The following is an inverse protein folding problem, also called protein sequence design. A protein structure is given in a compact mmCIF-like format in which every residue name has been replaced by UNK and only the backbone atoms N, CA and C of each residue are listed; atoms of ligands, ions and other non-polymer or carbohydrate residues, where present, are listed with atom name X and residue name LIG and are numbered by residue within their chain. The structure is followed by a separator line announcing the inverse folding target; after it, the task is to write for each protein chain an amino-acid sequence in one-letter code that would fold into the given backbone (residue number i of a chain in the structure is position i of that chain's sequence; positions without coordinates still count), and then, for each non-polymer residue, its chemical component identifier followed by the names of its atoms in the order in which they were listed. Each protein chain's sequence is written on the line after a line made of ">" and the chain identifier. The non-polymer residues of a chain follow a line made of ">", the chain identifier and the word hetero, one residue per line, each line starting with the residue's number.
data_IF_197566828841
#
_entry.id   IF_197566828841
#
_cell.length_a   1.000
_cell.length_b   1.000
_cell.length_c   1.000
_cell.angle_alpha   90.00
_cell.angle_beta   90.00
_cell.angle_gamma   90.00
#
_symmetry.space_group_name_H-M   'P 1'
#
loop_
_entity.id
_entity.type
_entity.pdbx_description
1 polymer ?
#
# COMPACT_ATOMS: atom_id res chain seq x y z
N UNK A 1 -24.03 18.16 -2.74
CA UNK A 1 -22.90 18.23 -1.75
C UNK A 1 -21.80 17.24 -1.09
N UNK A 2 -22.29 15.90 -0.90
CA UNK A 2 -21.40 14.87 -0.78
C UNK A 2 -20.17 14.66 -2.26
N UNK A 3 -20.92 14.76 -3.30
CA UNK A 3 -20.11 14.32 -4.73
C UNK A 3 -18.86 15.75 -4.92
N UNK A 4 -18.86 16.65 -3.98
CA UNK A 4 -17.90 17.86 -4.09
C UNK A 4 -16.62 17.31 -3.24
N UNK A 5 -16.53 17.16 -2.11
CA UNK A 5 -15.84 16.98 -1.58
C UNK A 5 -14.72 15.39 -2.22
N UNK A 6 -15.72 14.62 -2.62
CA UNK A 6 -14.79 13.19 -2.99
C UNK A 6 -14.32 13.63 -4.57
N UNK A 7 -14.74 14.56 -5.44
CA UNK A 7 -14.28 15.55 -6.60
C UNK A 7 -13.35 16.13 -5.88
N UNK A 8 -13.05 16.99 -4.76
CA UNK A 8 -11.36 17.36 -4.40
C UNK A 8 -10.27 16.66 -4.16
N UNK A 9 -11.16 15.35 -3.85
CA UNK A 9 -10.17 14.21 -3.19
C UNK A 9 -9.89 13.46 -4.55
N UNK A 10 -10.19 13.06 -5.10
CA UNK A 10 -10.17 12.80 -6.35
C UNK A 10 -9.21 13.67 -7.43
N UNK A 11 -9.36 14.59 -7.63
CA UNK A 11 -8.74 15.46 -8.39
C UNK A 11 -7.23 15.91 -7.74
N UNK A 12 -7.49 16.41 -6.43
CA UNK A 12 -6.40 15.95 -5.61
C UNK A 12 -5.30 14.98 -5.52
N UNK A 13 -5.73 13.59 -5.74
CA UNK A 13 -4.71 12.72 -5.90
C UNK A 13 -4.36 12.79 -7.29
N UNK A 14 -4.80 12.63 -8.75
CA UNK A 14 -4.18 12.90 -9.90
C UNK A 14 -3.24 14.07 -9.68
N UNK A 15 -3.07 15.42 -9.33
CA UNK A 15 -2.39 16.20 -9.30
C UNK A 15 -1.69 16.05 -8.54
N UNK A 16 -1.48 15.12 -7.64
CA UNK A 16 0.16 14.95 -6.40
C UNK A 16 0.26 13.93 -7.05
N UNK A 17 -0.34 13.02 -7.64
CA UNK A 17 0.49 11.68 -8.30
C UNK A 17 1.50 12.14 -9.63
N UNK A 18 1.00 13.10 -10.68
CA UNK A 18 1.65 13.53 -11.72
C UNK A 18 2.57 15.01 -10.95
N UNK A 19 2.75 15.97 -10.15
CA UNK A 19 3.54 17.08 -10.17
C UNK A 19 4.28 17.13 -8.82
N UNK A 20 3.84 16.00 -7.59
CA UNK A 20 4.47 16.02 -6.37
C UNK A 20 3.54 16.78 -5.73
N UNK A 21 4.01 16.61 -4.32
CA UNK A 21 3.22 16.95 -3.17
C UNK A 21 3.77 18.20 -2.73
N UNK A 22 4.87 18.80 -2.85
CA UNK A 22 5.26 19.97 -2.67
C UNK A 22 5.06 21.10 -3.61
N UNK A 23 4.42 20.77 -4.91
CA UNK A 23 3.86 21.39 -5.68
C UNK A 23 2.39 22.01 -6.28
N UNK A 24 1.58 21.62 -5.07
CA UNK A 24 0.19 21.11 -5.59
C UNK A 24 -0.27 21.85 -4.54
N UNK A 25 -0.68 22.92 -4.78
CA UNK A 25 -1.49 24.08 -3.73
C UNK A 25 -3.30 23.82 -3.34
N UNK A 26 -3.90 24.40 -2.14
CA UNK A 26 -5.42 24.62 -2.48
C UNK A 26 -6.15 25.59 -3.91
N UNK A 27 -5.00 26.55 -4.21
CA UNK A 27 -5.72 27.23 -5.72
C UNK A 27 -5.67 26.00 -6.78
N UNK A 28 -4.63 25.31 -7.07
CA UNK A 28 -3.73 24.51 -8.30
C UNK A 28 -5.01 23.61 -8.03
N UNK A 29 -5.78 22.84 -7.21
CA UNK A 29 -6.83 21.92 -7.07
C UNK A 29 -8.30 22.81 -7.15
N UNK A 30 -8.53 23.70 -6.85
CA UNK A 30 -9.72 24.87 -7.45
C UNK A 30 -9.41 25.13 -8.66
N UNK A 31 -8.47 25.56 -9.11
CA UNK A 31 -8.38 25.96 -10.48
C UNK A 31 -8.55 24.99 -11.93
N UNK A 32 -8.06 23.41 -11.63
CA UNK A 32 -8.24 22.26 -11.96
C UNK A 32 -10.14 21.94 -12.25
N UNK A 33 -10.10 22.36 -10.66
CA UNK A 33 -11.87 21.84 -10.77
C UNK A 33 -12.99 23.22 -11.46
N UNK A 34 -12.30 24.55 -11.84
CA UNK A 34 -12.83 25.02 -12.17
C UNK A 34 -14.07 25.69 -11.07
N UNK A 35 -13.28 25.63 -10.00
CA UNK A 35 -14.16 26.27 -9.04
C UNK A 35 -13.26 27.43 -8.20
N UNK A 36 -13.98 28.32 -7.49
CA UNK A 36 -13.27 29.28 -6.56
C UNK A 36 -12.38 28.12 -5.45
N UNK A 37 -11.48 28.85 -5.06
CA UNK A 37 -10.98 28.91 -3.84
C UNK A 37 -11.72 28.77 -2.88
N UNK A 38 -12.44 29.63 -2.05
CA UNK A 38 -13.65 29.78 -1.22
C UNK A 38 -14.68 27.80 -1.45
N UNK A 39 -15.16 27.95 -2.10
CA UNK A 39 -15.56 26.40 -2.63
C UNK A 39 -15.12 25.38 -2.04
N UNK A 40 -13.91 25.61 -2.40
CA UNK A 40 -12.74 24.33 -1.90
C UNK A 40 -12.55 24.14 -0.59
N UNK A 41 -11.85 25.44 -0.04
CA UNK A 41 -12.38 26.13 1.13
C UNK A 41 -13.32 25.53 2.75
N UNK A 42 -14.13 25.56 1.88
CA UNK A 42 -15.50 25.48 2.66
C UNK A 42 -16.01 23.63 3.14
N UNK A 43 -14.90 22.69 2.11
CA UNK A 43 -14.63 21.67 1.77
C UNK A 43 -13.71 20.93 2.92
N UNK A 44 -12.21 21.64 2.77
CA UNK A 44 -11.07 21.53 3.49
C UNK A 44 -10.21 23.08 3.40
N UNK A 45 -10.69 23.46 4.58
CA UNK A 45 -9.73 24.68 5.56
C UNK A 45 -8.28 24.70 5.24
N UNK A 46 -7.66 23.83 4.81
CA UNK A 46 -6.27 23.60 4.36
C UNK A 46 -5.34 22.22 3.83
N UNK A 47 -4.62 22.28 3.32
CA UNK A 47 -4.24 21.01 2.33
C UNK A 47 -4.11 20.19 3.07
N UNK A 48 -3.45 20.21 4.00
CA UNK A 48 -3.00 18.94 5.48
C UNK A 48 -4.75 18.20 5.57
N UNK A 49 -5.64 18.85 5.61
CA UNK A 49 -6.70 17.96 5.19
C UNK A 49 -7.11 16.91 4.23
N UNK A 50 -6.87 17.44 3.35
CA UNK A 50 -6.72 16.55 1.92
C UNK A 50 -5.44 15.61 1.97
N UNK A 51 -4.70 15.54 2.18
CA UNK A 51 -3.32 15.00 3.00
C UNK A 51 -3.80 13.92 3.43
N UNK A 52 -4.45 14.08 4.53
CA UNK A 52 -5.13 13.53 6.07
C UNK A 52 -6.18 12.19 5.02
N UNK A 53 -7.76 13.00 4.95
CA UNK A 53 -8.25 12.04 3.73
C UNK A 53 -7.93 11.64 3.09
N UNK A 54 -6.81 11.35 2.05
CA UNK A 54 -6.18 10.92 0.50
C UNK A 54 -5.82 9.57 1.83
N UNK A 55 -4.81 9.49 2.33
CA UNK A 55 -4.11 8.57 3.40
C UNK A 55 -4.90 7.47 4.01
N UNK A 56 -6.06 8.08 4.92
CA UNK A 56 -7.19 7.46 5.28
C UNK A 56 -7.95 6.75 4.00
N UNK A 57 -8.09 7.28 3.19
CA UNK A 57 -8.70 6.33 1.70
C UNK A 57 -7.71 5.49 1.60
N UNK A 58 -6.41 5.57 1.25
CA UNK A 58 -5.29 4.69 1.40
C UNK A 58 -5.36 3.53 2.18
N UNK A 59 -5.67 3.60 3.30
CA UNK A 59 -5.19 2.78 4.68
C UNK A 59 -6.51 1.58 4.59
N UNK A 60 -7.60 2.61 4.32
CA UNK A 60 -9.37 1.80 3.73
C UNK A 60 -9.55 1.04 2.85
N UNK A 61 -8.45 1.51 1.41
CA UNK A 61 -8.21 0.29 0.40
C UNK A 61 -7.49 -1.05 0.60
N UNK A 62 -6.55 -0.48 1.73
CA UNK A 62 -5.27 -1.55 2.01
C UNK A 62 -6.42 -2.77 2.86
N UNK A 63 -6.99 -2.03 3.88
CA UNK A 63 -8.27 -2.88 4.54
C UNK A 63 -9.19 -3.97 3.66
N UNK A 64 -10.15 -3.33 2.95
CA UNK A 64 -10.86 -3.80 2.31
C UNK A 64 -9.70 -5.13 1.41
N UNK A 65 -8.88 -4.66 0.71
CA UNK A 65 -7.82 -5.59 -0.40
C UNK A 65 -7.68 -6.70 0.67
N UNK A 66 -7.01 -6.88 2.04
CA UNK A 66 -7.44 -7.55 2.87
C UNK A 66 -8.88 -8.25 3.68
N UNK A 67 -9.46 -7.78 3.61
CA UNK A 67 -11.22 -8.79 4.05
C UNK A 67 -11.76 -9.45 2.55
N UNK A 68 -11.30 -9.12 1.66
CA UNK A 68 -12.51 -9.23 0.72
C UNK A 68 -11.55 -10.47 0.20
N UNK A 69 -10.23 -11.12 0.56
CA UNK A 69 -9.47 -12.16 -0.17
C UNK A 69 -9.91 -13.18 0.98
N UNK A 70 -9.80 -12.87 2.57
CA UNK A 70 -9.73 -13.60 3.47
C UNK A 70 -11.74 -14.68 3.24
N UNK A 71 -12.40 -13.97 3.03
CA UNK A 71 -13.61 -14.40 2.60
C UNK A 71 -13.93 -15.12 1.64
N UNK A 72 -13.02 -15.30 0.70
CA UNK A 72 -12.93 -16.23 -0.56
C UNK A 72 -12.42 -18.09 -0.09
N UNK A 73 -12.85 -18.89 -1.19
CA UNK A 73 -12.70 -20.04 -0.82
C UNK A 73 -11.36 -20.47 -1.73
N UNK A 74 -10.18 -19.87 -1.24
CA UNK A 74 -8.74 -19.71 -2.01
C UNK A 74 -8.03 -20.51 -0.89
N UNK A 75 -7.24 -21.22 -1.19
CA UNK A 75 -5.88 -21.70 -0.49
C UNK A 75 -4.86 -20.41 -0.13
N UNK A 76 -4.63 -20.68 1.11
CA UNK A 76 -3.59 -19.76 1.79
C UNK A 76 -3.35 -18.91 1.07
N UNK A 77 -2.02 -19.85 0.11
CA UNK A 77 -0.97 -18.92 -0.73
C UNK A 77 -1.47 -17.93 -1.68
N UNK A 78 -3.22 -18.78 -2.35
CA UNK A 78 -3.82 -17.92 -3.48
C UNK A 78 -4.03 -16.79 -3.04
N UNK A 79 -4.94 -16.96 -1.60
CA UNK A 79 -5.35 -15.65 -0.96
C UNK A 79 -3.55 -14.78 -0.43
N UNK A 80 -2.83 -15.18 -0.48
CA UNK A 80 -1.41 -13.77 -0.43
C UNK A 80 -1.60 -13.70 -1.54
N UNK A 81 -1.31 -14.27 -2.88
CA UNK A 81 -0.81 -14.04 -4.35
C UNK A 81 -2.14 -12.56 -4.31
N UNK A 82 -3.17 -12.87 -3.84
CA UNK A 82 -4.61 -12.04 -4.41
C UNK A 82 -4.29 -10.24 -3.71
N UNK A 83 -3.72 -10.72 -1.90
CA UNK A 83 -3.85 -9.28 -1.76
C UNK A 83 -2.48 -8.94 -2.18
N UNK A 84 -1.55 -9.46 -2.22
CA UNK A 84 -0.38 -8.61 -2.66
C UNK A 84 -0.77 -7.60 -3.95
N UNK A 85 -1.13 -8.67 -4.96
CA UNK A 85 -1.41 -8.07 -6.02
C UNK A 85 -2.14 -6.42 -5.87
N UNK A 86 -3.60 -6.58 -4.83
CA UNK A 86 -4.35 -5.54 -4.53
C UNK A 86 -3.95 -4.43 -3.99
N UNK A 87 -2.64 -4.68 -2.59
CA UNK A 87 -2.09 -4.07 -1.89
C UNK A 87 -1.34 -3.47 -3.07
N UNK A 88 -0.46 -3.62 -3.93
CA UNK A 88 0.00 -3.11 -4.97
C UNK A 88 -0.34 -2.10 -5.70
N UNK A 89 -1.67 -2.44 -5.94
CA UNK A 89 -2.48 -1.62 -6.95
C UNK A 89 -2.74 -0.20 -6.34
N UNK A 90 -3.08 -0.60 -5.02
CA UNK A 90 -3.53 0.62 -4.28
C UNK A 90 -2.43 1.36 -3.85
N UNK A 91 -1.04 1.07 -3.25
CA UNK A 91 0.05 1.39 -2.96
C UNK A 91 0.19 2.60 -4.82
N UNK A 92 0.17 1.66 -6.08
CA UNK A 92 0.52 2.88 -7.02
C UNK A 92 -1.05 3.51 -7.52
N UNK A 93 -1.79 3.65 -7.23
CA UNK A 93 -3.23 4.57 -6.61
C UNK A 93 -2.62 5.49 -6.41
N UNK A 94 -1.99 5.17 -5.23
CA UNK A 94 -1.51 6.47 -4.17
C UNK A 94 -0.25 7.16 -4.32
N UNK A 95 0.19 6.68 -5.19
CA UNK A 95 1.90 6.91 -5.34
C UNK A 95 2.78 8.13 -4.71
N UNK A 96 1.72 8.98 -4.49
CA UNK A 96 2.22 10.28 -4.14
C UNK A 96 2.55 10.37 -2.69
N UNK A 97 2.02 9.12 -2.18
CA UNK A 97 2.53 9.21 -0.79
C UNK A 97 3.67 8.79 -0.27
N UNK A 98 4.09 7.87 -1.59
CA UNK A 98 5.26 6.84 -1.30
C UNK A 98 6.22 7.62 -1.50
N UNK A 99 6.34 8.04 -2.47
CA UNK A 99 7.30 9.36 -3.21
C UNK A 99 7.60 10.31 -2.35
N UNK A 100 6.67 10.94 -1.68
CA UNK A 100 7.06 11.89 -0.78
C UNK A 100 7.13 11.18 0.86
N UNK A 101 7.46 9.99 0.85
CA UNK A 101 6.82 9.02 2.27
C UNK A 101 7.46 10.18 3.40
N UNK A 102 8.87 10.33 3.46
CA UNK A 102 9.30 10.78 4.75
C UNK A 102 8.79 12.32 4.71
N UNK A 103 9.08 13.23 3.88
CA UNK A 103 8.33 14.41 3.78
C UNK A 103 6.81 14.77 4.28
N UNK A 104 6.17 13.81 4.39
CA UNK A 104 4.43 13.59 5.07
C UNK A 104 4.62 12.82 5.99
N UNK A 105 5.57 11.97 6.68
CA UNK A 105 5.49 11.31 8.12
C UNK A 105 6.08 12.54 8.86
N UNK A 106 6.94 12.88 8.37
CA UNK A 106 7.90 14.12 9.22
C UNK A 106 6.77 15.46 9.58
N UNK A 107 5.85 15.52 8.16
CA UNK A 107 5.75 16.96 8.61
C UNK A 107 4.04 16.88 8.60
N UNK A 108 3.45 15.60 9.03
CA UNK A 108 1.94 15.18 9.13
C UNK A 108 2.04 14.49 10.50
N UNK A 109 1.56 15.45 11.68
CA UNK A 109 1.64 14.19 12.97
C UNK A 109 0.74 13.22 13.61
N UNK A 110 -0.25 13.71 12.64
CA UNK A 110 -1.46 12.40 12.51
C UNK A 110 -1.20 11.40 11.97
N UNK A 111 -0.66 11.28 10.68
CA UNK A 111 -0.04 10.44 9.97
C UNK A 111 0.80 9.57 10.22
N UNK A 112 2.10 10.18 10.90
CA UNK A 112 3.02 9.45 11.88
C UNK A 112 2.69 8.98 12.52
N UNK A 113 1.44 9.37 13.90
CA UNK A 113 0.88 8.93 14.88
C UNK A 113 -0.04 7.24 14.29
N UNK A 114 -0.63 7.49 13.57
CA UNK A 114 -1.56 6.09 12.71
C UNK A 114 -0.19 5.09 12.05
N UNK A 115 0.19 5.82 11.25
CA UNK A 115 1.26 4.66 10.62
C UNK A 115 1.74 4.28 11.65
N UNK A 116 2.47 4.42 12.73
CA UNK A 116 2.75 3.49 13.68
C UNK A 116 2.01 2.40 14.31
N UNK A 117 0.61 2.96 14.53
CA UNK A 117 -0.46 1.97 15.01
C UNK A 117 -0.76 0.86 13.97
N UNK A 118 -0.54 1.56 12.87
CA UNK A 118 -1.16 0.90 11.74
C UNK A 118 -0.04 -0.99 11.59
N UNK A 119 1.05 -0.23 11.68
CA UNK A 119 2.20 -1.27 11.29
C UNK A 119 2.10 -2.19 12.36
N UNK A 120 1.77 -1.68 13.84
CA UNK A 120 1.88 -3.00 14.66
C UNK A 120 0.70 -3.73 14.68
N UNK A 121 -0.33 -3.28 13.93
CA UNK A 121 -1.35 -3.86 13.70
C UNK A 121 -1.12 -5.20 12.44
N UNK A 122 -0.82 -4.34 11.47
CA UNK A 122 -0.32 -5.19 10.47
C UNK A 122 0.81 -6.52 10.80
N UNK A 123 1.87 -6.26 12.13
CA UNK A 123 2.89 -7.24 11.87
C UNK A 123 1.97 -8.21 12.83
N UNK A 124 0.40 -8.07 13.53
CA UNK A 124 -0.01 -8.98 14.18
C UNK A 124 -0.66 -9.79 13.61
N UNK A 125 -1.58 -9.21 12.10
CA UNK A 125 -2.23 -9.67 11.10
C UNK A 125 -1.21 -10.87 10.08
N UNK A 126 -0.09 -10.17 9.95
CA UNK A 126 1.17 -11.06 9.53
C UNK A 126 1.80 -12.57 10.37
N UNK A 127 1.84 -12.10 11.27
CA UNK A 127 1.68 -13.44 12.37
C UNK A 127 0.79 -13.94 12.46
N UNK A 128 -0.56 -13.71 12.43
CA UNK A 128 -1.54 -14.84 12.60
C UNK A 128 -1.40 -15.59 11.21
N UNK A 129 -1.67 -14.94 10.12
CA UNK A 129 -1.19 -15.39 8.63
C UNK A 129 0.16 -16.70 8.44
N UNK A 130 1.21 -16.50 9.22
CA UNK A 130 2.20 -17.16 9.38
C UNK A 130 1.55 -18.48 9.90
N UNK A 131 1.38 -18.48 11.50
CA UNK A 131 0.44 -19.59 12.02
C UNK A 131 -0.42 -20.08 11.10
N UNK A 132 -1.19 -19.55 10.23
CA UNK A 132 -2.26 -20.15 9.21
C UNK A 132 -1.41 -21.35 8.34
N UNK A 133 -0.35 -20.66 8.25
CA UNK A 133 0.46 -21.23 6.67
C UNK A 133 1.31 -22.15 7.43
N UNK A 134 2.20 -22.15 8.99
CA UNK A 134 2.56 -23.00 9.30
C UNK A 134 1.47 -24.47 10.17
N UNK A 135 0.21 -24.17 10.65
CA UNK A 135 -0.76 -25.03 10.62
C UNK A 135 -0.97 -25.90 9.59
N UNK A 136 -0.81 -25.37 8.49
CA UNK A 136 -1.36 -26.21 7.16
C UNK A 136 0.04 -26.79 6.16
N UNK A 137 1.39 -27.07 6.96
CA UNK A 137 2.52 -27.32 6.68
C UNK A 137 2.96 -26.94 5.36
N UNK A 138 2.68 -25.61 5.46
CA UNK A 138 3.22 -24.89 4.45
C UNK A 138 4.10 -23.85 4.09
N UNK A 139 4.74 -23.36 5.41
CA UNK A 139 5.91 -22.58 5.95
C UNK A 139 6.71 -23.45 7.05
N UNK A 140 8.27 -23.32 6.91
CA UNK A 140 8.47 -24.04 7.65
C UNK A 140 8.45 -23.62 9.35
N UNK A 141 9.22 -24.16 10.19
CA UNK A 141 9.48 -23.31 11.61
C UNK A 141 10.96 -22.49 11.11
N UNK A 142 10.96 -21.08 11.75
CA UNK A 142 12.42 -20.65 11.76
C UNK A 142 13.53 -21.38 12.28
N UNK A 143 14.09 -21.00 11.55
CA UNK A 143 16.25 -21.19 11.57
C UNK A 143 17.19 -20.52 12.14
N UNK A 144 16.08 -19.14 12.38
CA UNK A 144 16.63 -17.57 13.02
C UNK A 144 16.24 -17.24 13.94
N UNK A 145 17.11 -16.53 15.40
CA UNK A 145 15.64 -15.82 15.98
C UNK A 145 15.17 -14.80 15.04
N UNK A 146 14.00 -14.79 15.72
CA UNK A 146 12.93 -14.04 14.94
C UNK A 146 13.16 -13.63 13.28
N UNK A 147 12.90 -14.30 13.26
CA UNK A 147 13.07 -14.77 11.56
C UNK A 147 11.77 -14.26 10.95
N UNK A 148 11.10 -14.44 11.40
CA UNK A 148 9.49 -13.79 10.82
C UNK A 148 9.34 -12.44 11.34
N UNK A 149 9.52 -12.00 12.27
CA UNK A 149 9.57 -10.27 12.13
C UNK A 149 10.44 -10.00 11.40
N UNK A 150 11.68 -10.12 11.24
CA UNK A 150 12.67 -9.66 9.82
C UNK A 150 11.97 -9.65 8.65
N UNK A 151 11.18 -11.11 8.56
CA UNK A 151 10.78 -11.18 7.64
C UNK A 151 9.31 -9.89 7.13
N UNK A 152 8.59 -9.36 8.24
CA UNK A 152 7.55 -8.70 8.20
C UNK A 152 8.04 -7.34 8.16
N UNK A 153 9.84 -6.83 8.62
CA UNK A 153 10.08 -5.54 8.48
C UNK A 153 10.74 -5.58 6.69
N UNK A 154 10.98 -6.86 6.27
CA UNK A 154 11.38 -6.77 4.60
C UNK A 154 10.34 -6.64 3.62
N UNK A 155 9.13 -7.14 4.38
CA UNK A 155 7.96 -6.73 3.59
C UNK A 155 7.40 -5.14 3.80
N UNK A 156 7.79 -5.08 4.88
CA UNK A 156 7.22 -3.18 5.26
C UNK A 156 8.19 -2.52 4.31
N UNK A 157 9.75 -2.62 4.26
CA UNK A 157 10.90 -1.79 3.63
C UNK A 157 10.38 -1.61 2.46
N UNK A 158 10.53 -2.82 1.85
CA UNK A 158 10.07 -3.05 0.08
C UNK A 158 8.54 -2.65 -0.16
N UNK A 159 7.79 -2.27 0.67
CA UNK A 159 6.18 -1.99 0.18
C UNK A 159 6.08 -0.47 0.34
N UNK A 160 7.22 0.23 1.63
CA UNK A 160 6.78 1.19 1.82
C UNK A 160 7.82 2.11 0.62
N UNK A 161 8.83 1.14 -0.17
CA UNK A 161 10.28 1.83 -0.96
C UNK A 161 9.87 1.50 -2.56
N UNK A 162 9.09 0.77 -2.86
CA UNK A 162 9.43 0.41 -4.42
C UNK A 162 9.11 0.94 -5.73
N UNK A 163 7.87 1.52 -4.74
CA UNK A 163 7.82 2.99 -6.01
C UNK A 163 8.57 4.26 -6.15
N UNK A 164 9.35 4.20 -5.33
CA UNK A 164 10.57 4.73 -5.16
C UNK A 164 11.60 4.32 -6.05
N UNK A 165 11.90 3.25 -5.56
CA UNK A 165 12.74 2.59 -6.08
C UNK A 165 12.47 2.64 -8.07
N UNK A 166 11.52 1.89 -8.16
CA UNK A 166 11.02 2.40 -9.76
C UNK A 166 11.12 3.45 -10.39
N UNK A 167 10.62 4.66 -9.89
CA UNK A 167 10.84 6.00 -9.88
C UNK A 167 12.11 6.28 -10.31
N UNK A 168 13.20 6.07 -9.20
CA UNK A 168 14.35 6.49 -10.10
C UNK A 168 14.63 5.51 -11.45
N UNK A 169 14.31 4.25 -11.46
CA UNK A 169 14.98 3.46 -12.18
C UNK A 169 14.32 3.64 -13.42
N UNK A 170 13.25 4.57 -13.64
CA UNK A 170 12.61 4.74 -14.69
C UNK A 170 12.10 6.18 -15.22
N UNK A 171 12.34 7.03 -16.04
CA UNK A 171 12.04 8.43 -16.52
C UNK A 171 10.27 8.19 -15.88
N UNK A 172 9.37 7.25 -16.27
CA UNK A 172 8.42 7.65 -15.55
C UNK A 172 7.84 6.25 -15.55
N UNK A 173 7.12 6.26 -14.08
CA UNK A 173 6.55 5.13 -13.69
C UNK A 173 4.99 4.75 -14.24
N UNK A 174 4.97 3.53 -14.68
CA UNK A 174 3.28 2.94 -15.26
C UNK A 174 2.69 1.43 -14.65
N UNK A 175 1.50 1.65 -15.00
CA UNK A 175 0.86 -0.01 -14.24
C UNK A 175 1.74 -0.88 -14.48
N UNK A 176 2.30 -1.00 -15.80
CA UNK A 176 3.08 -2.11 -16.24
C UNK A 176 4.13 -3.00 -15.26
N UNK A 177 4.89 -1.79 -14.08
CA UNK A 177 5.08 -2.07 -13.07
C UNK A 177 5.10 -3.03 -12.20
N UNK A 178 3.60 -3.06 -12.28
CA UNK A 178 2.74 -3.50 -10.60
C UNK A 178 3.45 -4.63 -10.41
N UNK A 179 2.91 -5.77 -11.69
CA UNK A 179 3.42 -7.40 -11.50
C UNK A 179 4.70 -7.48 -10.82
N UNK A 180 5.74 -6.96 -12.05
CA UNK A 180 7.37 -7.47 -11.72
C UNK A 180 7.68 -6.97 -9.91
N UNK A 181 6.69 -5.99 -9.33
CA UNK A 181 7.53 -5.75 -7.98
C UNK A 181 6.67 -6.41 -6.95
N UNK A 182 5.08 -6.15 -7.25
CA UNK A 182 4.55 -7.77 -6.74
C UNK A 182 4.96 -9.17 -6.74
N UNK A 183 5.85 -9.50 -8.01
CA UNK A 183 5.92 -10.74 -7.58
C UNK A 183 7.46 -10.43 -6.67
N UNK A 184 8.48 -9.88 -6.52
CA UNK A 184 9.31 -9.99 -6.04
C UNK A 184 9.22 -9.67 -4.32
N UNK A 185 7.96 -8.96 -4.35
CA UNK A 185 7.23 -8.81 -2.45
C UNK A 185 6.72 -10.34 -2.17
N UNK A 186 5.92 -11.30 -3.44
CA UNK A 186 5.55 -12.54 -2.96
C UNK A 186 6.90 -14.01 -3.00
N UNK A 187 8.16 -13.60 -3.82
CA UNK A 187 9.25 -14.05 -4.07
C UNK A 187 10.07 -13.83 -2.18
N UNK A 188 9.27 -12.90 -1.56
CA UNK A 188 10.05 -13.10 -0.20
C UNK A 188 9.62 -13.71 0.63
N UNK A 189 8.18 -14.49 0.62
CA UNK A 189 8.28 -15.67 1.24
C UNK A 189 8.40 -16.97 0.96
N UNK A 190 8.81 -17.58 -0.49
CA UNK A 190 9.25 -18.46 -1.03
C UNK A 190 10.44 -19.57 -0.54
N UNK A 191 11.52 -18.49 0.16
CA UNK A 191 12.47 -19.27 0.60
C UNK A 191 12.34 -20.16 2.30
N UNK A 192 10.67 -19.41 2.95
CA UNK A 192 10.18 -19.98 3.81
C UNK A 192 9.33 -21.23 3.81
N UNK A 193 9.11 -21.51 2.41
CA UNK A 193 7.91 -21.95 2.30
C UNK A 193 8.68 -23.93 2.41
N UNK A 194 8.23 -24.77 3.11
CA UNK A 194 8.20 -26.70 2.81
C UNK A 194 8.11 -26.94 1.50
N UNK A 195 8.35 -28.40 1.70
CA UNK A 195 8.57 -28.52 0.14
C UNK A 195 6.67 -28.70 -0.51
N UNK A 196 5.88 -28.75 0.08
CA UNK A 196 4.49 -28.98 0.24
C UNK A 196 4.15 -27.50 -0.34
N UNK A 197 4.84 -26.19 0.41
CA UNK A 197 4.33 -25.00 0.06
C UNK A 197 4.87 -24.63 -1.44
N UNK A 198 6.38 -24.48 -1.71
CA UNK A 198 6.89 -24.57 -2.90
C UNK A 198 6.15 -24.63 -4.31
N UNK A 199 5.52 -26.42 -3.64
CA UNK A 199 5.10 -27.24 -4.81
C UNK A 199 3.89 -26.18 -5.09
N UNK A 200 3.01 -25.47 -4.12
CA UNK A 200 1.83 -24.92 -4.42
C UNK A 200 1.97 -23.54 -4.99
N UNK A 201 2.94 -23.33 -4.69
CA UNK A 201 3.57 -21.79 -4.72
C UNK A 201 4.00 -21.47 -6.16
N UNK A 202 4.51 -22.77 -6.36
CA UNK A 202 5.06 -22.82 -8.23
C UNK A 202 3.80 -23.17 -9.07
N UNK A 203 2.66 -23.49 -8.66
CA UNK A 203 1.09 -23.77 -9.20
C UNK A 203 0.74 -22.20 -9.60
N UNK A 204 0.91 -21.39 -9.16
CA UNK A 204 0.26 -20.16 -8.88
C UNK A 204 1.61 -19.21 -9.94
N UNK A 205 2.56 -18.78 -9.34
CA UNK A 205 3.39 -18.24 -10.74
C UNK A 205 3.70 -19.26 -11.80
N UNK A 206 2.94 -19.12 -13.03
CA UNK A 206 3.12 -19.53 -13.92
C UNK A 206 4.87 -19.97 -14.67
N UNK A 207 5.74 -20.69 -14.15
CA UNK A 207 6.52 -21.28 -13.90
C UNK A 207 6.66 -22.51 -14.80
#
# INVERSE_FOLDING_TARGET
>A
MKNTKSKILETSLVLFNKNGLSNISLRSIADEMQISVGNLQYHFKKREEIINALYFLLVENIDNAILINETKPYGLLKQFFNISENISKVFFKYRFFFLDFNMIIREHSIIKKHYRELTSSREKQFFDFIKMLNNSNLIREEVLPNEYQNLFLRFQITSDFWISSANISSKKISKNIIPRYSDVLNQMLFPYLTKKGKTEYLKLTKV
#
